data_IF_745815920602
#
_entry.id   IF_745815920602
#
_cell.length_a   1.000
_cell.length_b   1.000
_cell.length_c   1.000
_cell.angle_alpha   90.00
_cell.angle_beta   90.00
_cell.angle_gamma   90.00
#
_symmetry.space_group_name_H-M   'P 1'
#
loop_
_entity.id
_entity.type
_entity.pdbx_description
1 polymer ?
#
# COMPACT_ATOMS: atom_id res chain seq x y z
N UNK A 1 -15.51 -30.14 -3.42
CA UNK A 1 -16.93 -29.96 -2.74
C UNK A 1 -16.62 -30.37 -1.24
N UNK A 2 -16.60 -31.47 -0.87
CA UNK A 2 -16.64 -32.28 0.37
C UNK A 2 -15.68 -31.47 1.14
N UNK A 3 -14.42 -31.62 0.36
CA UNK A 3 -13.22 -31.17 1.12
C UNK A 3 -13.29 -29.52 1.64
N UNK A 4 -13.65 -28.53 1.11
CA UNK A 4 -14.24 -27.25 1.04
C UNK A 4 -14.93 -27.33 2.38
N UNK A 5 -15.97 -27.88 2.97
CA UNK A 5 -16.91 -27.74 4.11
C UNK A 5 -16.17 -28.35 5.36
N UNK A 6 -15.56 -29.43 5.14
CA UNK A 6 -14.38 -29.90 6.02
C UNK A 6 -13.23 -28.94 6.51
N UNK A 7 -13.05 -28.08 5.29
CA UNK A 7 -12.07 -27.18 5.92
C UNK A 7 -12.98 -25.99 6.59
N UNK A 8 -14.18 -25.47 5.97
CA UNK A 8 -14.49 -24.07 6.67
C UNK A 8 -15.70 -24.66 8.45
N UNK A 9 -15.65 -25.81 8.69
CA UNK A 9 -16.28 -26.22 9.93
C UNK A 9 -15.06 -26.10 11.08
N UNK A 10 -14.34 -25.07 10.96
CA UNK A 10 -13.56 -25.44 11.96
C UNK A 10 -13.27 -23.41 12.42
N UNK A 11 -13.72 -22.89 13.77
CA UNK A 11 -13.67 -21.64 14.14
C UNK A 11 -12.25 -20.84 13.86
N UNK A 12 -11.30 -21.41 13.74
CA UNK A 12 -9.77 -21.16 14.04
C UNK A 12 -9.70 -20.58 12.22
N UNK A 13 -10.04 -21.58 11.33
CA UNK A 13 -9.99 -21.29 10.04
C UNK A 13 -11.03 -20.37 9.31
N UNK A 14 -11.89 -20.05 9.89
CA UNK A 14 -13.03 -19.14 9.71
C UNK A 14 -12.79 -17.89 9.82
N UNK A 15 -12.43 -17.84 11.10
CA UNK A 15 -11.10 -16.16 11.77
C UNK A 15 -9.90 -15.90 10.77
N UNK A 16 -9.20 -16.84 10.44
CA UNK A 16 -8.16 -16.80 9.42
C UNK A 16 -8.46 -16.27 7.98
N UNK A 17 -9.81 -16.80 7.42
CA UNK A 17 -10.55 -16.31 6.30
C UNK A 17 -10.86 -14.67 7.01
N UNK A 18 -10.89 -14.44 7.78
CA UNK A 18 -11.86 -13.23 7.81
C UNK A 18 -10.25 -12.39 8.03
N UNK A 19 -9.62 -12.39 8.56
CA UNK A 19 -8.33 -11.88 8.83
C UNK A 19 -7.59 -11.53 7.64
N UNK A 20 -7.31 -12.78 6.54
CA UNK A 20 -7.06 -12.56 5.44
C UNK A 20 -7.60 -12.31 4.37
N UNK A 21 -8.70 -11.82 4.57
CA UNK A 21 -9.57 -10.43 3.61
C UNK A 21 -9.80 -9.31 3.90
N UNK A 22 -8.70 -8.93 5.00
CA UNK A 22 -7.85 -7.42 4.86
C UNK A 22 -6.93 -7.07 4.37
N UNK A 23 -6.04 -8.31 4.11
CA UNK A 23 -4.75 -8.08 3.45
C UNK A 23 -3.96 -9.01 3.49
N UNK A 24 -2.38 -8.91 2.98
CA UNK A 24 -1.52 -10.51 2.97
C UNK A 24 -0.88 -9.89 4.51
N UNK A 25 -1.10 -11.49 5.31
CA UNK A 25 -0.30 -12.19 5.99
C UNK A 25 0.85 -12.78 5.96
N UNK A 26 1.81 -12.92 6.85
CA UNK A 26 3.11 -13.81 7.11
C UNK A 26 2.50 -14.85 8.18
N UNK A 27 2.83 -15.94 8.35
CA UNK A 27 2.86 -16.79 9.30
C UNK A 27 2.81 -16.22 11.14
N UNK A 28 3.60 -15.74 10.92
CA UNK A 28 3.82 -14.75 12.12
C UNK A 28 3.15 -13.55 12.43
N UNK A 29 2.88 -12.97 11.54
CA UNK A 29 1.62 -11.71 11.83
C UNK A 29 0.19 -12.72 12.35
N UNK A 30 0.06 -13.53 11.65
CA UNK A 30 -1.18 -14.75 11.82
C UNK A 30 -1.24 -15.13 13.49
N UNK A 31 0.22 -15.81 13.64
CA UNK A 31 0.32 -15.86 15.09
C UNK A 31 0.06 -14.65 15.97
N UNK A 32 0.76 -13.55 16.31
CA UNK A 32 0.20 -12.68 16.70
C UNK A 32 -1.06 -11.75 16.95
N UNK A 33 -1.94 -11.66 15.40
CA UNK A 33 -3.29 -11.70 15.83
C UNK A 33 -4.14 -12.67 16.53
N UNK A 34 -3.84 -13.87 16.31
CA UNK A 34 -4.86 -14.94 16.61
C UNK A 34 -4.36 -15.42 18.15
N UNK A 35 -3.25 -14.50 18.87
CA UNK A 35 -2.67 -14.88 19.84
C UNK A 35 -2.52 -16.79 20.15
N UNK A 36 -1.58 -17.54 19.04
CA UNK A 36 -1.73 -18.97 18.74
C UNK A 36 -0.61 -19.28 18.06
N UNK A 37 0.02 -20.18 18.44
CA UNK A 37 1.36 -21.27 18.29
C UNK A 37 1.42 -21.30 16.93
N UNK A 38 2.96 -20.67 16.19
CA UNK A 38 3.00 -21.30 15.09
C UNK A 38 2.90 -22.30 13.64
N UNK A 39 3.05 -23.59 14.62
CA UNK A 39 3.14 -24.68 13.98
C UNK A 39 1.69 -25.11 14.16
N UNK A 40 0.76 -24.59 14.94
CA UNK A 40 -0.96 -24.83 14.70
C UNK A 40 -1.38 -23.45 13.49
N UNK A 41 -1.10 -22.33 13.56
CA UNK A 41 -0.97 -21.68 12.81
C UNK A 41 -0.80 -22.24 10.77
N UNK A 42 0.39 -22.51 10.60
CA UNK A 42 0.98 -22.80 9.74
C UNK A 42 0.23 -24.08 9.36
N UNK A 43 -0.20 -25.43 10.06
CA UNK A 43 -1.16 -26.32 10.03
C UNK A 43 -2.52 -26.18 9.66
N UNK A 44 -3.35 -24.90 9.89
CA UNK A 44 -4.47 -24.77 9.34
C UNK A 44 -4.34 -23.72 7.79
N UNK A 45 -3.48 -22.63 7.73
CA UNK A 45 -2.66 -22.10 6.66
C UNK A 45 -2.63 -23.23 5.02
N UNK A 46 -1.79 -24.63 5.92
CA UNK A 46 -1.34 -25.69 4.42
C UNK A 46 -3.04 -26.25 4.36
N UNK A 47 -3.81 -26.70 5.36
CA UNK A 47 -5.08 -27.50 4.71
C UNK A 47 -5.74 -26.83 3.54
N UNK A 48 -6.26 -24.89 4.07
CA UNK A 48 -6.51 -24.12 4.06
C UNK A 48 -6.23 -23.76 2.09
N UNK A 49 -4.57 -23.93 1.93
CA UNK A 49 -4.20 -23.72 0.73
C UNK A 49 -4.35 -25.00 -0.31
N UNK A 50 -4.51 -26.22 0.37
CA UNK A 50 -4.89 -27.39 -0.20
C UNK A 50 -5.90 -27.43 -0.88
N UNK A 51 -7.38 -26.65 0.07
CA UNK A 51 -8.23 -26.72 -0.47
C UNK A 51 -8.53 -25.68 -1.28
N UNK A 52 -7.45 -24.95 -1.93
CA UNK A 52 -7.65 -23.68 -2.78
C UNK A 52 -8.19 -22.42 -2.63
N UNK A 53 -8.31 -22.42 -1.10
CA UNK A 53 -8.79 -20.91 -0.37
C UNK A 53 -7.99 -19.79 -0.15
N UNK A 54 -6.64 -20.12 -0.47
CA UNK A 54 -5.26 -19.49 0.06
C UNK A 54 -4.35 -19.74 -1.20
N UNK A 55 -3.77 -18.34 -1.89
CA UNK A 55 -2.47 -18.09 -2.47
C UNK A 55 -1.45 -17.55 -1.40
N UNK A 56 -0.23 -18.12 -2.07
CA UNK A 56 0.91 -18.19 -1.32
C UNK A 56 1.74 -17.34 -1.92
N UNK A 57 2.09 -16.38 -1.75
CA UNK A 57 3.52 -15.33 -2.50
C UNK A 57 4.51 -15.33 -1.91
N UNK A 58 5.44 -15.79 -2.27
CA UNK A 58 7.16 -15.79 -1.94
C UNK A 58 7.48 -14.22 -1.92
N UNK A 59 8.06 -13.69 -0.71
CA UNK A 59 8.93 -12.17 -0.91
C UNK A 59 10.29 -12.78 -0.52
N UNK A 60 11.28 -12.90 -1.00
CA UNK A 60 12.54 -12.62 -0.13
C UNK A 60 12.42 -14.32 0.77
N UNK A 61 12.21 -14.13 1.63
CA UNK A 61 12.35 -14.92 2.94
C UNK A 61 10.92 -15.72 3.19
N UNK A 62 9.95 -14.40 3.00
CA UNK A 62 8.37 -14.64 4.13
C UNK A 62 7.70 -15.08 2.99
N UNK A 63 6.84 -15.83 3.15
CA UNK A 63 5.68 -16.38 2.52
C UNK A 63 4.67 -15.47 3.05
N UNK A 64 3.55 -14.46 2.13
CA UNK A 64 2.78 -14.24 2.55
C UNK A 64 0.99 -15.19 2.09
N UNK A 65 0.23 -14.85 2.90
CA UNK A 65 -0.99 -15.57 2.56
C UNK A 65 -2.61 -14.22 1.90
N UNK A 66 -2.60 -15.08 1.17
CA UNK A 66 -3.68 -14.14 0.73
C UNK A 66 -4.87 -14.97 0.66
N UNK A 67 -6.14 -14.51 0.68
CA UNK A 67 -7.25 -15.17 0.76
C UNK A 67 -7.70 -15.23 -1.10
N UNK A 68 -7.74 -16.56 -1.47
CA UNK A 68 -8.29 -16.55 -3.48
C UNK A 68 -9.51 -16.89 -3.13
N UNK A 69 -10.55 -15.74 -3.51
CA UNK A 69 -11.71 -15.51 -4.00
C UNK A 69 -12.01 -15.60 -5.27
N UNK A 70 -11.76 -16.59 -6.24
CA UNK A 70 -11.98 -16.56 -8.28
C UNK A 70 -13.30 -16.39 -8.00
N UNK A 71 -14.21 -15.60 -9.06
CA UNK A 71 -15.66 -15.92 -9.30
C UNK A 71 -16.26 -17.16 -9.32
N UNK A 72 -17.29 -17.07 -8.72
CA UNK A 72 -17.87 -19.06 -8.71
C UNK A 72 -18.43 -19.43 -7.31
N UNK A 73 -18.80 -20.46 -6.81
CA UNK A 73 -19.36 -20.62 -5.58
C UNK A 73 -18.47 -20.59 -4.75
N UNK A 74 -17.07 -20.82 -4.33
CA UNK A 74 -16.47 -20.34 -3.33
C UNK A 74 -16.63 -18.21 -3.11
N UNK A 75 -16.59 -17.80 -3.97
CA UNK A 75 -17.17 -16.37 -3.59
C UNK A 75 -18.30 -16.28 -3.46
N UNK A 76 -19.76 -16.48 -4.25
CA UNK A 76 -20.97 -17.07 -3.40
C UNK A 76 -21.14 -17.18 -2.07
N UNK A 77 -20.72 -18.47 -1.75
CA UNK A 77 -20.58 -19.32 -0.67
C UNK A 77 -20.13 -18.37 0.60
N UNK A 78 -18.77 -17.33 0.17
CA UNK A 78 -17.96 -16.47 0.97
C UNK A 78 -18.82 -15.19 1.59
N UNK A 79 -19.90 -15.00 0.63
CA UNK A 79 -20.91 -13.43 0.94
C UNK A 79 -21.79 -14.04 1.49
N UNK A 80 -22.07 -15.47 1.43
CA UNK A 80 -23.15 -15.86 2.67
C UNK A 80 -23.00 -15.67 3.67
N UNK A 81 -21.34 -16.31 3.93
CA UNK A 81 -21.41 -16.56 5.24
C UNK A 81 -20.44 -15.70 5.87
N UNK A 82 -19.49 -14.86 5.23
CA UNK A 82 -19.14 -13.50 6.07
C UNK A 82 -20.09 -12.81 6.96
N UNK A 83 -21.16 -11.94 6.64
CA UNK A 83 -21.94 -11.44 7.81
C UNK A 83 -22.38 -12.26 9.01
N UNK A 84 -22.21 -13.46 8.69
CA UNK A 84 -22.31 -14.40 10.03
C UNK A 84 -21.31 -14.50 10.89
N UNK A 85 -20.01 -13.99 10.37
CA UNK A 85 -18.48 -14.46 10.87
C UNK A 85 -18.13 -13.20 12.22
N UNK A 86 -18.94 -12.17 11.67
CA UNK A 86 -19.60 -11.13 12.80
C UNK A 86 -19.82 -11.54 14.18
N UNK A 87 -20.32 -12.92 14.19
CA UNK A 87 -21.15 -13.18 15.50
C UNK A 87 -19.79 -13.99 16.57
N UNK A 88 -18.62 -14.18 15.68
CA UNK A 88 -17.65 -14.68 16.25
C UNK A 88 -17.31 -14.21 17.77
N UNK A 89 -17.05 -14.61 18.51
CA UNK A 89 -16.57 -14.24 20.11
C UNK A 89 -15.34 -13.15 20.37
N UNK A 90 -14.61 -13.99 19.41
CA UNK A 90 -12.84 -13.31 19.02
C UNK A 90 -12.77 -12.15 18.30
N UNK A 91 -14.05 -11.58 17.45
CA UNK A 91 -13.93 -10.14 16.10
C UNK A 91 -13.21 -10.13 16.97
N UNK A 92 -13.68 -8.45 18.03
CA UNK A 92 -13.41 -7.45 18.39
C UNK A 92 -11.34 -7.82 18.73
N UNK A 93 -11.29 -9.13 19.18
CA UNK A 93 -9.39 -9.41 19.31
C UNK A 93 -8.47 -9.05 18.25
N UNK A 94 -9.54 -10.10 17.52
CA UNK A 94 -8.68 -10.30 16.12
C UNK A 94 -8.90 -8.50 15.40
N UNK A 95 -9.54 -8.55 15.45
CA UNK A 95 -9.38 -6.70 14.58
C UNK A 95 -8.50 -5.97 15.25
N UNK A 96 -8.40 -5.92 16.76
CA UNK A 96 -7.32 -5.26 16.92
C UNK A 96 -6.45 -5.34 16.98
N UNK A 97 -5.60 -6.91 16.94
CA UNK A 97 -4.33 -7.75 16.30
C UNK A 97 -4.47 -7.44 14.85
N UNK A 98 -5.28 -7.28 14.30
CA UNK A 98 -5.19 -6.58 12.56
C UNK A 98 -3.89 -5.83 12.76
N UNK A 99 -5.15 -4.56 13.58
CA UNK A 99 -4.80 -3.09 13.44
C UNK A 99 -3.35 -2.63 13.77
N UNK A 100 -2.84 -3.71 15.13
CA UNK A 100 -1.09 -3.72 15.77
C UNK A 100 -0.25 -3.95 14.76
N UNK A 101 -0.58 -5.14 14.21
CA UNK A 101 0.43 -5.60 13.03
C UNK A 101 0.96 -4.71 12.15
N UNK A 102 -0.37 -4.14 11.23
CA UNK A 102 -0.12 -3.29 10.62
C UNK A 102 0.21 -2.03 10.79
N UNK A 103 -0.03 -1.16 12.21
CA UNK A 103 0.64 -0.01 12.60
C UNK A 103 2.15 -0.34 12.80
N UNK A 104 2.50 -1.73 13.30
CA UNK A 104 3.92 -2.12 13.89
C UNK A 104 4.53 -2.28 12.31
N UNK A 105 4.06 -2.82 11.32
CA UNK A 105 4.44 -2.56 9.94
C UNK A 105 4.52 -1.15 9.20
N UNK A 106 4.06 -0.47 9.25
CA UNK A 106 3.90 0.94 9.12
C UNK A 106 5.33 2.00 9.78
N UNK A 107 4.98 1.29 11.00
CA UNK A 107 6.19 2.38 11.91
C UNK A 107 7.60 1.63 11.52
N UNK A 108 7.98 0.40 11.25
CA UNK A 108 9.06 -0.31 10.61
C UNK A 108 9.49 0.19 9.35
N UNK A 109 8.39 0.06 8.39
CA UNK A 109 8.51 0.85 7.01
C UNK A 109 9.18 2.16 7.08
N UNK A 110 8.71 3.20 8.37
CA UNK A 110 8.94 4.26 7.91
C UNK A 110 10.01 4.64 9.00
N UNK A 111 10.63 4.13 9.78
CA UNK A 111 11.98 3.45 10.09
C UNK A 111 13.09 3.80 9.17
N UNK A 112 13.05 2.12 8.78
CA UNK A 112 13.64 1.97 7.38
C UNK A 112 14.18 3.42 6.36
N UNK A 113 12.76 3.78 6.36
CA UNK A 113 13.17 5.03 4.99
C UNK A 113 13.77 5.98 5.72
N UNK A 114 13.65 6.50 6.93
CA UNK A 114 14.16 7.49 7.75
C UNK A 114 15.37 7.28 8.25
N UNK A 115 15.82 5.99 7.78
CA UNK A 115 17.74 5.69 8.48
C UNK A 115 18.56 5.49 7.25
N UNK A 116 17.40 5.25 5.58
CA UNK A 116 18.18 4.89 4.61
C UNK A 116 17.95 6.29 3.65
N UNK A 117 17.21 7.20 4.38
CA UNK A 117 16.70 8.60 3.08
C UNK A 117 18.09 9.15 2.49
N UNK A 118 19.13 9.07 3.12
CA UNK A 118 20.17 9.87 2.22
C UNK A 118 21.04 9.19 1.36
N UNK A 119 21.05 7.54 1.45
CA UNK A 119 21.41 6.65 0.58
C UNK A 119 20.25 6.14 -0.47
N UNK A 120 19.33 7.02 -0.91
CA UNK A 120 18.26 6.61 -1.11
C UNK A 120 18.22 6.20 -2.80
N UNK A 121 18.29 7.69 -3.08
CA UNK A 121 18.45 7.93 -4.75
C UNK A 121 20.14 7.04 -4.84
N UNK A 122 21.00 6.69 -4.12
CA UNK A 122 22.31 5.94 -5.02
C UNK A 122 21.26 4.46 -5.41
N UNK A 123 20.68 3.79 -4.07
CA UNK A 123 20.22 2.53 -4.32
C UNK A 123 19.31 2.87 -5.31
N UNK A 124 18.41 3.54 -5.69
CA UNK A 124 17.01 3.94 -6.89
C UNK A 124 18.17 3.67 -7.80
N UNK A 125 19.11 4.67 -8.14
CA UNK A 125 19.85 4.78 -9.56
C UNK A 125 20.61 3.41 -9.64
N UNK A 126 21.01 2.83 -8.63
CA UNK A 126 21.28 1.01 -9.53
C UNK A 126 20.40 0.82 -9.65
N UNK A 127 19.36 0.65 -9.09
CA UNK A 127 18.15 -0.81 -9.45
C UNK A 127 16.72 -0.09 -10.55
N UNK A 128 16.83 0.82 -11.11
CA UNK A 128 16.42 1.35 -12.22
C UNK A 128 17.11 1.18 -13.47
N UNK A 129 18.00 1.20 -13.88
CA UNK A 129 18.15 1.80 -14.79
C UNK A 129 17.73 3.15 -15.87
N UNK A 130 17.75 4.33 -15.38
CA UNK A 130 16.55 5.25 -15.32
C UNK A 130 16.67 6.31 -16.67
N UNK A 131 17.36 6.52 -17.11
CA UNK A 131 17.24 7.50 -17.94
C UNK A 131 15.63 7.81 -18.81
N UNK A 132 15.90 6.30 -19.57
CA UNK A 132 14.46 6.13 -20.43
C UNK A 132 13.28 6.08 -19.62
N UNK A 133 12.95 5.78 -18.38
CA UNK A 133 12.13 5.78 -17.64
C UNK A 133 11.64 6.98 -17.04
N UNK A 134 12.30 7.81 -16.45
CA UNK A 134 11.52 9.19 -16.34
C UNK A 134 10.91 9.96 -17.54
N UNK A 135 11.82 9.79 -18.65
CA UNK A 135 11.39 10.64 -19.95
C UNK A 135 9.85 9.99 -20.07
N UNK A 136 9.65 8.72 -20.15
CA UNK A 136 8.55 7.96 -20.26
C UNK A 136 7.35 8.56 -19.40
N UNK A 137 7.48 8.90 -18.11
CA UNK A 137 6.77 8.94 -17.14
C UNK A 137 6.76 10.63 -17.61
N UNK A 138 7.16 11.38 -17.97
CA UNK A 138 7.34 12.31 -17.85
C UNK A 138 6.80 13.12 -18.99
N UNK A 139 6.56 12.17 -19.93
CA UNK A 139 5.65 12.39 -21.32
C UNK A 139 4.33 11.92 -21.14
N UNK A 140 3.81 11.23 -20.15
CA UNK A 140 2.34 11.05 -19.50
C UNK A 140 2.11 11.80 -19.22
N UNK A 141 2.46 12.99 -18.57
CA UNK A 141 1.96 14.14 -17.61
C UNK A 141 1.62 15.00 -18.11
N UNK A 142 0.58 15.29 -18.16
CA UNK A 142 0.15 16.82 -19.04
C UNK A 142 0.47 17.65 -18.46
N UNK A 143 0.68 18.74 -18.76
CA UNK A 143 1.23 20.20 -18.53
C UNK A 143 0.13 21.21 -18.63
N UNK A 144 0.88 21.82 -16.98
CA UNK A 144 0.06 22.78 -16.23
C UNK A 144 -1.00 22.39 -15.12
N UNK A 145 -1.81 23.31 -14.68
CA UNK A 145 -2.22 23.09 -13.50
C UNK A 145 -1.41 22.18 -12.24
N UNK A 146 -2.33 21.79 -11.20
CA UNK A 146 -1.25 21.47 -10.26
C UNK A 146 -0.89 19.99 -10.09
N UNK A 147 0.40 19.46 -10.49
CA UNK A 147 0.52 18.46 -10.04
C UNK A 147 0.73 18.27 -8.34
N UNK A 148 0.33 16.43 -7.76
CA UNK A 148 0.58 15.83 -6.67
C UNK A 148 1.93 14.61 -6.95
N UNK A 149 2.78 14.74 -6.35
CA UNK A 149 3.92 13.55 -6.47
C UNK A 149 3.56 12.88 -4.95
N UNK A 150 2.72 11.50 -4.74
CA UNK A 150 2.76 10.97 -3.78
C UNK A 150 4.00 9.87 -3.47
N UNK A 151 4.66 10.10 -2.66
CA UNK A 151 5.78 9.21 -2.28
C UNK A 151 7.09 9.91 -2.77
N UNK A 152 7.25 11.32 -2.56
CA UNK A 152 8.03 12.45 -3.12
C UNK A 152 9.53 11.59 -2.99
N UNK A 153 9.97 11.01 -1.85
CA UNK A 153 11.19 10.61 -1.67
C UNK A 153 12.16 11.95 -1.30
N UNK A 154 13.08 11.97 -1.74
CA UNK A 154 14.00 13.07 -1.83
C UNK A 154 13.93 13.82 -2.45
N UNK A 155 12.74 14.08 -3.26
CA UNK A 155 12.57 14.61 -4.01
C UNK A 155 13.21 15.35 -5.50
N UNK A 156 13.64 13.93 -6.10
CA UNK A 156 14.58 13.92 -7.48
C UNK A 156 13.89 13.89 -8.33
N UNK A 157 12.36 14.13 -8.52
CA UNK A 157 11.65 14.32 -9.45
C UNK A 157 11.45 15.69 -9.48
N UNK A 158 11.05 16.08 -8.48
CA UNK A 158 10.58 17.45 -8.26
C UNK A 158 10.62 18.44 -9.42
N UNK A 159 11.86 18.75 -9.61
CA UNK A 159 12.48 19.87 -11.01
C UNK A 159 11.74 19.70 -12.15
N UNK A 160 11.59 18.50 -12.54
CA UNK A 160 11.12 17.44 -13.86
C UNK A 160 9.30 18.11 -13.61
N UNK A 161 9.15 17.97 -13.19
CA UNK A 161 7.57 17.95 -12.32
C UNK A 161 6.70 19.47 -12.45
N UNK A 162 8.04 20.33 -11.75
CA UNK A 162 8.07 21.40 -11.89
C UNK A 162 7.91 22.18 -13.38
N UNK A 163 8.68 21.72 -14.03
CA UNK A 163 8.91 22.29 -15.38
C UNK A 163 7.81 22.39 -16.28
N UNK A 164 6.75 21.13 -15.94
CA UNK A 164 5.30 20.52 -16.95
C UNK A 164 4.14 21.43 -15.80
N UNK A 165 4.54 21.92 -14.78
CA UNK A 165 2.99 22.29 -14.22
C UNK A 165 3.14 23.56 -13.77
N UNK A 166 2.24 23.75 -13.25
CA UNK A 166 1.94 25.61 -12.85
C UNK A 166 2.46 25.38 -11.17
N UNK A 167 1.88 24.28 -10.47
CA UNK A 167 2.53 23.97 -9.02
C UNK A 167 2.72 22.99 -8.83
N UNK A 168 3.28 22.54 -8.09
CA UNK A 168 3.80 20.83 -7.90
C UNK A 168 3.58 20.98 -6.57
N UNK A 169 3.06 20.09 -6.18
CA UNK A 169 2.91 19.42 -4.04
C UNK A 169 3.47 18.11 -4.14
N UNK A 170 4.50 17.85 -3.48
CA UNK A 170 5.27 16.94 -3.14
C UNK A 170 4.54 16.17 -1.94
N UNK A 171 4.18 14.75 -1.52
CA UNK A 171 3.65 14.51 -0.40
C UNK A 171 4.63 13.30 0.13
N UNK A 172 5.00 12.75 1.15
CA UNK A 172 5.27 11.70 1.88
C UNK A 172 5.19 11.57 3.44
N UNK A 173 4.93 10.29 3.78
CA UNK A 173 4.54 10.22 5.02
C UNK A 173 5.89 10.02 5.94
N UNK A 174 7.60 10.21 5.63
CA UNK A 174 8.68 10.39 6.10
C UNK A 174 9.19 11.59 6.67
N UNK A 175 8.78 12.06 7.33
CA UNK A 175 9.96 13.56 7.98
C UNK A 175 10.98 13.79 7.37
N UNK A 176 12.25 12.21 7.27
CA UNK A 176 13.32 12.74 6.58
C UNK A 176 13.29 12.89 5.61
N UNK A 177 12.33 12.13 4.51
CA UNK A 177 12.53 12.27 3.06
C UNK A 177 11.57 13.58 3.04
N UNK A 178 10.53 14.52 3.69
CA UNK A 178 10.14 15.71 3.42
C UNK A 178 11.60 16.55 3.88
N UNK A 179 12.19 16.41 4.65
CA UNK A 179 13.57 17.15 4.70
C UNK A 179 14.52 17.06 3.73
N UNK A 180 15.03 16.33 3.35
CA UNK A 180 15.44 15.62 1.75
C UNK A 180 15.25 16.31 0.39
N UNK A 181 13.60 16.35 0.61
CA UNK A 181 12.78 16.67 -0.29
C UNK A 181 12.91 18.40 -0.58
N UNK A 182 12.55 18.95 1.03
CA UNK A 182 13.42 20.57 1.25
C UNK A 182 14.66 20.99 0.60
N UNK A 183 15.75 20.68 1.19
CA UNK A 183 16.49 20.38 0.72
C UNK A 183 16.63 20.73 -0.62
N UNK A 184 16.36 19.36 -1.65
CA UNK A 184 16.22 19.71 -3.15
C UNK A 184 15.81 20.89 -3.45
N UNK A 185 14.67 20.92 -3.06
CA UNK A 185 13.52 22.35 -3.61
C UNK A 185 14.59 23.88 -3.14
N UNK A 186 15.49 24.38 -2.34
CA UNK A 186 16.45 25.50 -2.11
C UNK A 186 17.12 24.96 -3.28
N UNK A 187 18.08 23.92 -3.30
CA UNK A 187 19.33 23.44 -4.10
C UNK A 187 19.00 23.90 -5.70
N UNK A 188 17.57 23.44 -6.18
CA UNK A 188 17.34 23.98 -7.30
C UNK A 188 16.60 24.75 -7.40
N UNK A 189 16.33 26.01 -6.00
CA UNK A 189 15.53 26.95 -6.66
C UNK A 189 14.10 26.85 -6.76
N UNK A 190 13.37 25.76 -6.38
CA UNK A 190 11.93 26.22 -6.65
C UNK A 190 11.05 26.50 -5.93
N UNK A 191 11.64 27.58 -5.20
CA UNK A 191 10.86 27.83 -4.03
C UNK A 191 9.92 29.06 -4.20
N UNK A 192 8.51 28.88 -4.42
CA UNK A 192 7.49 29.31 -4.76
C UNK A 192 6.58 28.46 -5.92
N UNK A 193 6.90 27.58 -6.59
CA UNK A 193 6.39 26.89 -7.51
C UNK A 193 6.17 25.20 -7.01
N UNK A 194 7.00 24.74 -6.02
CA UNK A 194 7.00 23.42 -5.74
C UNK A 194 6.98 23.42 -3.88
N UNK A 195 5.74 22.84 -3.75
CA UNK A 195 6.19 22.67 -2.05
C UNK A 195 6.00 21.07 -1.57
N UNK A 196 6.22 21.11 -0.56
CA UNK A 196 6.58 19.43 0.43
C UNK A 196 5.85 19.64 1.72
N UNK A 197 4.42 18.64 1.88
CA UNK A 197 3.92 18.40 2.85
C UNK A 197 4.44 16.65 3.62
N UNK A 198 4.53 16.26 4.49
CA UNK A 198 3.71 15.01 5.00
C UNK A 198 2.67 14.58 5.25
N UNK A 199 2.08 13.83 4.32
CA UNK A 199 1.02 12.83 4.42
C UNK A 199 0.99 11.49 4.23
N UNK A 200 -0.07 10.65 4.20
CA UNK A 200 -0.44 9.40 4.14
C UNK A 200 -1.16 9.32 2.45
N UNK A 201 -0.78 8.22 2.11
CA UNK A 201 -1.18 8.23 0.70
C UNK A 201 -2.52 8.29 0.31
N UNK A 202 -3.08 7.53 1.39
CA UNK A 202 -5.06 7.54 1.19
C UNK A 202 -5.60 8.42 2.03
N UNK A 203 -4.81 9.79 2.58
CA UNK A 203 -5.74 10.69 2.91
C UNK A 203 -4.14 12.21 2.73
N UNK A 204 -4.72 12.79 1.35
CA UNK A 204 -3.89 14.16 0.54
C UNK A 204 -4.56 14.69 0.93
N UNK A 205 -3.72 15.92 1.55
CA UNK A 205 -4.14 17.41 1.87
C UNK A 205 -4.45 18.46 0.42
N UNK A 206 -5.28 17.75 -0.03
CA UNK A 206 -6.36 18.31 -1.43
C UNK A 206 -7.37 18.52 -1.09
N UNK A 207 -7.81 19.36 -1.87
CA UNK A 207 -9.70 19.63 -1.85
C UNK A 207 -10.09 18.62 -3.14
N UNK A 208 -11.18 18.09 -2.77
CA UNK A 208 -11.85 17.33 -4.14
C UNK A 208 -12.00 18.09 -5.57
N UNK A 209 -11.59 17.53 -6.36
CA UNK A 209 -11.98 18.23 -7.62
C UNK A 209 -10.67 19.19 -8.06
N UNK A 210 -9.25 18.87 -7.65
CA UNK A 210 -8.38 20.10 -7.21
C UNK A 210 -7.41 19.73 -8.08
N UNK A 211 -6.81 18.64 -8.22
CA UNK A 211 -5.16 18.50 -8.80
C UNK A 211 -5.67 18.27 -10.29
N UNK A 212 -4.64 18.39 -11.29
CA UNK A 212 -4.57 18.01 -12.96
C UNK A 212 -3.89 16.67 -12.92
N UNK A 213 -3.18 16.35 -11.98
CA UNK A 213 -1.75 15.04 -12.27
C UNK A 213 -1.85 14.29 -10.90
N UNK A 214 -1.78 13.28 -10.76
CA UNK A 214 -1.50 12.79 -9.33
C UNK A 214 -0.45 11.62 -9.95
N UNK A 215 0.82 11.85 -9.67
CA UNK A 215 2.05 10.98 -9.88
C UNK A 215 2.10 10.00 -8.75
N UNK A 216 2.57 8.68 -9.16
CA UNK A 216 3.23 7.52 -8.63
C UNK A 216 4.22 7.11 -8.77
N UNK A 217 5.40 7.66 -8.49
CA UNK A 217 6.54 6.63 -9.09
C UNK A 217 7.05 6.20 -7.92
N UNK A 218 7.03 4.64 -8.02
CA UNK A 218 7.51 3.81 -7.15
C UNK A 218 7.11 3.46 -5.88
N UNK A 219 5.93 3.74 -5.58
CA UNK A 219 5.31 4.22 -4.45
C UNK A 219 4.06 2.91 -3.84
N UNK A 220 3.28 2.74 -4.94
CA UNK A 220 2.21 1.90 -5.12
C UNK A 220 2.69 0.49 -4.41
N UNK A 221 3.86 -0.33 -4.42
CA UNK A 221 3.98 -1.46 -3.79
C UNK A 221 3.73 -1.19 -1.82
N UNK A 222 4.16 0.37 -1.80
CA UNK A 222 4.23 -0.15 -0.22
C UNK A 222 2.51 0.25 0.31
N UNK A 223 1.99 0.35 -0.29
CA UNK A 223 -0.06 0.81 -0.01
C UNK A 223 -0.30 -0.71 0.60
N UNK A 224 -0.80 -0.64 1.79
CA UNK A 224 -1.61 -1.61 2.01
C UNK A 224 -2.74 -2.20 1.74
N UNK A 225 -3.52 -0.98 1.13
CA UNK A 225 -4.89 -1.31 1.01
C UNK A 225 -4.89 -0.24 -0.45
N UNK A 226 -4.47 -0.49 -1.59
CA UNK A 226 -4.29 -0.04 -2.64
C UNK A 226 -5.72 0.75 -3.52
N UNK A 227 -6.45 0.11 -3.17
CA UNK A 227 -8.09 0.69 -3.33
C UNK A 227 -8.44 1.75 -2.30
N UNK A 228 -8.06 2.00 -1.40
CA UNK A 228 -8.10 3.38 -0.57
C UNK A 228 -7.08 4.37 -1.10
N UNK A 229 -5.75 4.10 -1.61
CA UNK A 229 -5.36 5.01 -2.40
C UNK A 229 -5.73 5.64 -3.60
N UNK A 230 -6.51 4.66 -4.33
CA UNK A 230 -7.09 4.88 -5.77
C UNK A 230 -8.16 5.51 -5.59
N UNK A 231 -9.34 5.16 -4.39
CA UNK A 231 -10.25 5.61 -3.93
C UNK A 231 -10.17 7.62 -3.67
N UNK A 232 -8.86 7.84 -3.15
CA UNK A 232 -8.11 9.07 -2.25
C UNK A 232 -7.33 9.78 -3.88
N UNK A 233 -6.96 9.39 -4.55
CA UNK A 233 -6.52 9.95 -6.17
C UNK A 233 -7.76 10.23 -6.32
N UNK A 234 -8.62 9.68 -6.92
CA UNK A 234 -10.41 9.81 -7.69
C UNK A 234 -10.89 11.12 -7.21
N UNK A 235 -10.93 11.22 -5.57
CA UNK A 235 -11.37 11.97 -5.17
C UNK A 235 -11.00 13.22 -5.13
N UNK A 236 -9.49 13.99 -5.11
CA UNK A 236 -8.77 15.08 -5.64
C UNK A 236 -8.40 15.52 -7.20
N UNK A 237 -8.36 14.44 -7.99
CA UNK A 237 -8.35 14.45 -9.22
C UNK A 237 -9.51 15.57 -9.81
N UNK A 238 -9.29 16.40 -10.31
CA UNK A 238 -10.21 17.13 -11.28
C UNK A 238 -10.85 16.33 -12.19
N UNK A 239 -12.15 16.92 -12.68
CA UNK A 239 -12.78 16.16 -13.80
C UNK A 239 -11.95 15.85 -15.25
N UNK A 240 -11.12 14.97 -15.35
CA UNK A 240 -10.16 15.02 -17.17
C UNK A 240 -9.34 15.30 -16.46
N UNK A 241 -8.51 14.99 -14.96
CA UNK A 241 -7.23 14.84 -14.95
C UNK A 241 -6.47 13.20 -14.91
N UNK A 242 -5.45 13.44 -14.55
CA UNK A 242 -4.57 12.11 -14.99
C UNK A 242 -4.21 11.85 -13.37
N UNK A 243 -4.04 10.33 -13.65
CA UNK A 243 -3.32 9.25 -13.14
C UNK A 243 -2.48 8.97 -13.62
N UNK A 244 -0.86 8.93 -12.99
CA UNK A 244 0.39 8.77 -14.08
C UNK A 244 1.36 7.69 -12.75
N UNK A 245 1.54 6.21 -13.25
CA UNK A 245 1.93 5.19 -12.28
C UNK A 245 2.74 4.44 -12.89
#
# INVERSE_FOLDING_TARGET
>A
MLSLFKVLADGTRLRLLRILRQGDFTVQDLTQILGMGQSRISRHLKLMSEAGLLQVEKQGTWHYYRLSLEEGFLSDLWASVEPRLAELEEQERDALGVLQVMSERRKRNQEFFNQHARDWDNIHVELLNLPDYQDRLLAMIPSGGLVVEVGVGTGSLLPLLAEKSERTLGLDHSPSMIKLARETIDQQQLAGKVDVRLAEMNHLPCSNDSVRTVVLNQVLHHAEQPVEVFREIARVLEPGGALVA
#
